data_IF_651470836373
#
_entry.id   IF_651470836373
#
_cell.length_a   1.000
_cell.length_b   1.000
_cell.length_c   1.000
_cell.angle_alpha   90.00
_cell.angle_beta   90.00
_cell.angle_gamma   90.00
#
_symmetry.space_group_name_H-M   'P 1'
#
loop_
_entity.id
_entity.type
_entity.pdbx_description
1 polymer ?
#
# COMPACT_ATOMS: atom_id res chain seq x y z
N UNK A 1 -13.08 1.82 17.14
CA UNK A 1 -11.35 2.14 17.37
C UNK A 1 -10.83 1.95 16.30
N UNK A 2 -10.50 3.77 16.47
CA UNK A 2 -9.66 3.97 14.54
C UNK A 2 -8.75 3.36 14.07
N UNK A 3 -8.50 3.52 13.04
CA UNK A 3 -7.66 2.78 12.50
C UNK A 3 -5.91 3.42 13.09
N UNK A 4 -4.91 2.37 12.96
CA UNK A 4 -3.45 2.94 13.43
C UNK A 4 -2.59 2.64 12.49
N UNK A 5 -1.71 3.59 12.08
CA UNK A 5 -0.80 3.31 11.02
C UNK A 5 0.59 3.86 11.76
N UNK A 6 1.26 3.00 12.04
CA UNK A 6 2.59 2.91 12.40
C UNK A 6 3.79 3.21 11.26
N UNK A 7 4.62 4.02 10.87
CA UNK A 7 5.64 3.96 9.89
C UNK A 7 6.87 3.85 10.14
N UNK A 8 8.08 3.35 9.71
CA UNK A 8 9.27 2.98 10.05
C UNK A 8 10.08 3.07 8.18
N UNK A 9 10.93 3.07 8.53
CA UNK A 9 12.35 3.21 7.18
C UNK A 9 13.17 1.87 7.68
N UNK A 10 13.16 1.23 6.56
CA UNK A 10 13.25 -0.22 7.31
C UNK A 10 14.44 -0.29 5.63
N UNK A 11 15.73 1.04 5.75
CA UNK A 11 16.90 0.19 4.44
C UNK A 11 16.31 0.42 2.98
N UNK A 12 15.95 0.01 2.51
CA UNK A 12 15.91 0.17 1.37
C UNK A 12 14.21 0.76 0.94
N UNK A 13 13.34 0.86 1.82
CA UNK A 13 12.05 0.99 1.89
C UNK A 13 11.56 1.92 2.82
N UNK A 14 10.45 1.96 2.66
CA UNK A 14 9.45 2.39 3.92
C UNK A 14 8.64 1.49 4.29
N UNK A 15 8.31 0.94 5.53
CA UNK A 15 7.01 0.34 5.86
C UNK A 15 5.93 0.94 6.54
N UNK A 16 5.05 0.58 6.39
CA UNK A 16 3.61 1.14 7.07
C UNK A 16 2.87 -0.23 7.19
N UNK A 17 2.73 -0.29 8.99
CA UNK A 17 1.94 -1.06 9.58
C UNK A 17 0.84 -0.84 10.10
N UNK A 18 -0.72 -1.30 9.55
CA UNK A 18 -1.68 -0.67 9.37
C UNK A 18 -2.30 -1.90 10.48
N UNK A 19 -3.26 -1.55 11.86
CA UNK A 19 -4.10 -2.42 13.10
C UNK A 19 -5.35 -1.40 12.70
N UNK A 20 -6.17 -1.99 12.86
CA UNK A 20 -7.67 -1.53 13.53
C UNK A 20 -8.60 -1.68 12.71
N UNK A 21 -9.75 -0.66 12.57
CA UNK A 21 -10.67 -1.12 11.70
C UNK A 21 -11.11 -0.28 10.68
N UNK A 22 -10.40 -0.70 9.36
CA UNK A 22 -10.81 -0.09 8.38
C UNK A 22 -12.29 0.33 7.86
N UNK A 23 -12.37 1.48 7.27
CA UNK A 23 -12.94 2.61 6.37
C UNK A 23 -12.42 2.96 5.40
N UNK A 24 -13.69 3.34 4.31
CA UNK A 24 -13.18 3.56 2.75
C UNK A 24 -12.40 4.71 2.90
N UNK A 25 -12.89 5.93 4.08
CA UNK A 25 -12.27 7.49 3.79
C UNK A 25 -10.84 7.07 4.18
N UNK A 26 -10.25 6.00 4.91
CA UNK A 26 -9.12 5.78 5.11
C UNK A 26 -8.06 5.81 4.14
N UNK A 27 -8.40 5.18 2.77
CA UNK A 27 -7.93 5.13 1.54
C UNK A 27 -6.68 6.26 1.82
N UNK A 28 -7.83 8.08 1.07
CA UNK A 28 -6.96 8.65 1.22
C UNK A 28 -6.11 9.16 2.24
N UNK A 29 -6.77 9.34 3.90
CA UNK A 29 -6.12 9.12 4.95
C UNK A 29 -4.34 8.51 4.93
N UNK A 30 -4.29 7.52 4.21
CA UNK A 30 -3.51 6.35 4.34
C UNK A 30 -2.71 7.48 2.71
N UNK A 31 -3.29 6.91 1.93
CA UNK A 31 -2.39 7.85 0.70
C UNK A 31 -1.31 8.77 1.01
N UNK A 32 -2.08 9.71 1.83
CA UNK A 32 -2.00 11.19 2.19
C UNK A 32 -0.31 10.81 2.85
N UNK A 33 -0.63 10.17 3.90
CA UNK A 33 0.77 9.50 4.91
C UNK A 33 1.71 8.88 4.54
N UNK A 34 1.74 8.17 3.81
CA UNK A 34 2.51 7.55 3.09
C UNK A 34 3.12 8.60 1.60
N UNK A 35 2.99 9.64 1.40
CA UNK A 35 3.02 10.26 0.29
C UNK A 35 4.01 11.27 0.82
N UNK A 36 3.58 12.19 2.58
CA UNK A 36 4.25 12.38 2.87
C UNK A 36 6.12 12.01 3.57
N UNK A 37 5.46 11.10 4.20
CA UNK A 37 6.55 9.96 4.78
C UNK A 37 7.94 9.52 3.34
N UNK A 38 7.50 9.43 2.21
CA UNK A 38 8.27 9.10 1.13
C UNK A 38 8.85 10.70 0.78
N UNK A 39 7.96 11.72 0.67
CA UNK A 39 8.77 13.18 0.12
C UNK A 39 9.67 13.81 0.96
N UNK A 40 9.59 13.26 2.70
CA UNK A 40 10.72 14.01 3.87
C UNK A 40 12.02 12.81 3.39
N UNK A 41 11.34 11.35 3.21
CA UNK A 41 12.94 10.59 2.98
C UNK A 41 13.39 10.00 1.90
N UNK A 42 12.62 10.96 0.97
CA UNK A 42 13.01 10.74 -0.35
C UNK A 42 13.23 9.51 -0.86
N UNK A 43 12.51 8.57 -0.59
CA UNK A 43 12.44 6.94 -0.85
C UNK A 43 10.99 6.85 -1.95
N UNK A 44 11.40 5.88 -2.95
CA UNK A 44 9.92 5.69 -4.15
C UNK A 44 9.95 3.93 -3.53
N UNK A 45 10.11 3.70 -2.76
CA UNK A 45 9.72 1.90 -2.28
C UNK A 45 8.78 2.10 -1.02
N UNK A 46 8.00 1.29 -1.11
CA UNK A 46 6.90 1.20 -0.01
C UNK A 46 6.32 0.02 0.57
N UNK A 47 6.28 -0.95 1.91
CA UNK A 47 5.42 -2.12 1.49
C UNK A 47 4.46 -1.46 2.80
N UNK A 48 3.32 -1.75 2.50
CA UNK A 48 2.10 -1.56 3.47
C UNK A 48 1.19 -2.58 3.83
N UNK A 49 2.20 -2.76 5.03
CA UNK A 49 0.84 -4.52 5.58
C UNK A 49 -0.26 -4.24 6.15
N UNK A 50 -1.89 -4.65 5.40
CA UNK A 50 -2.84 -4.62 6.33
C UNK A 50 -2.99 -5.98 6.56
N UNK A 51 -2.83 -6.63 6.96
CA UNK A 51 -2.92 -8.22 7.52
C UNK A 51 -3.55 -8.30 8.73
N UNK A 52 -3.04 -6.94 9.63
CA UNK A 52 -3.41 -6.82 10.92
C UNK A 52 -4.62 -6.20 11.06
N UNK A 53 -5.34 -5.48 9.47
CA UNK A 53 -6.70 -5.08 9.94
C UNK A 53 -7.81 -5.48 10.52
N UNK A 54 -8.70 -5.59 11.28
CA UNK A 54 -9.29 -6.05 12.33
C UNK A 54 -10.63 -6.28 11.70
N UNK A 55 -11.05 -5.42 10.54
CA UNK A 55 -11.37 -5.76 9.40
C UNK A 55 -11.27 -5.40 7.99
N UNK A 56 -11.10 -6.17 7.19
CA UNK A 56 -10.08 -6.16 6.32
C UNK A 56 -10.95 -5.23 5.04
N UNK A 57 -10.34 -4.05 3.74
CA UNK A 57 -11.08 -3.30 2.93
C UNK A 57 -11.59 -5.08 2.30
N UNK A 58 -12.76 -4.29 1.71
CA UNK A 58 -13.89 -5.45 0.73
C UNK A 58 -12.90 -4.85 -0.82
N UNK A 59 -13.91 -5.31 -1.97
CA UNK A 59 -13.13 -5.25 -3.32
C UNK A 59 -13.27 -3.63 -3.67
N UNK A 60 -14.15 -2.98 -3.30
CA UNK A 60 -13.94 -1.43 -3.47
C UNK A 60 -13.19 -0.95 -2.13
N UNK A 61 -13.21 -1.08 -1.32
CA UNK A 61 -11.70 -0.66 -0.37
C UNK A 61 -10.23 -1.00 -1.05
N UNK A 62 -10.20 -2.29 -2.18
CA UNK A 62 -9.13 -2.59 -2.64
C UNK A 62 -8.96 -1.28 -3.36
N UNK A 63 -9.91 -1.35 -4.41
CA UNK A 63 -9.70 -0.18 -5.49
C UNK A 63 -9.69 1.53 -5.16
N UNK A 64 -10.19 1.54 -3.96
CA UNK A 64 -9.64 3.04 -3.31
C UNK A 64 -8.52 3.17 -3.08
N UNK A 65 -7.99 2.27 -2.23
CA UNK A 65 -6.52 2.23 -2.14
C UNK A 65 -5.83 2.41 -3.20
N UNK A 66 -6.07 1.52 -3.99
CA UNK A 66 -4.94 1.85 -5.44
C UNK A 66 -5.37 2.82 -5.98
N UNK A 67 -6.56 3.35 -6.21
CA UNK A 67 -6.61 4.95 -7.01
C UNK A 67 -6.35 6.02 -6.27
N UNK A 68 -6.06 5.83 -4.55
CA UNK A 68 -5.63 7.27 -4.38
C UNK A 68 -4.29 6.78 -3.92
N UNK A 69 -3.18 6.16 -3.93
CA UNK A 69 -1.61 5.62 -3.95
C UNK A 69 -1.34 6.24 -5.43
N UNK A 70 -2.18 5.68 -6.55
CA UNK A 70 -1.78 5.58 -7.63
C UNK A 70 -2.00 7.77 -8.02
N UNK A 71 -2.60 8.13 -7.62
CA UNK A 71 -3.24 9.98 -7.49
C UNK A 71 -2.19 10.45 -7.22
N UNK A 72 -1.46 9.98 -5.61
CA UNK A 72 -0.93 11.07 -4.75
C UNK A 72 0.77 11.03 -4.81
N UNK A 73 0.94 9.37 -4.89
CA UNK A 73 2.37 9.27 -5.85
C UNK A 73 2.87 9.25 -6.89
N UNK A 74 4.49 9.53 -6.52
CA UNK A 74 4.96 10.12 -8.13
C UNK A 74 5.03 8.81 -8.81
N UNK A 75 5.36 8.68 -9.94
CA UNK A 75 5.37 7.30 -11.16
C UNK A 75 6.32 6.78 -11.12
N UNK A 76 7.41 7.21 -10.26
CA UNK A 76 8.71 6.33 -9.91
C UNK A 76 8.34 5.15 -8.38
N UNK A 77 6.88 5.88 -7.61
CA UNK A 77 7.11 4.71 -6.82
C UNK A 77 6.43 3.20 -6.71
N UNK A 78 7.25 2.49 -6.52
CA UNK A 78 6.77 0.75 -5.84
C UNK A 78 6.36 1.05 -5.10
N UNK A 79 4.60 0.18 -4.86
CA UNK A 79 3.67 -0.09 -3.72
C UNK A 79 3.79 -1.97 -3.55
N UNK A 80 4.05 -2.37 -2.75
CA UNK A 80 4.03 -3.60 -2.09
C UNK A 80 3.00 -3.79 -1.20
N UNK A 81 1.42 -3.92 -1.67
CA UNK A 81 0.50 -4.43 -0.29
C UNK A 81 0.37 -5.64 -0.12
N UNK A 82 0.79 -5.98 1.37
CA UNK A 82 0.34 -7.18 1.80
C UNK A 82 -1.22 -6.88 2.30
N UNK A 83 -1.79 -8.16 1.97
CA UNK A 83 -3.32 -7.99 2.26
C UNK A 83 -3.80 -9.38 2.34
N UNK A 84 -4.94 -10.10 3.19
CA UNK A 84 -5.67 -11.31 3.02
C UNK A 84 -5.97 -11.92 1.96
N UNK A 85 -5.69 -12.88 1.38
CA UNK A 85 -5.62 -13.35 0.05
C UNK A 85 -7.20 -13.37 -0.38
N UNK A 86 -8.56 -13.23 0.19
CA UNK A 86 -9.09 -13.08 -0.46
C UNK A 86 -9.30 -11.34 -1.23
N UNK A 87 -8.41 -10.59 -1.12
CA UNK A 87 -8.33 -9.33 -1.83
C UNK A 87 -7.48 -9.27 -2.88
N UNK A 88 -6.37 -10.37 -2.65
CA UNK A 88 -5.03 -10.68 -3.35
C UNK A 88 -5.47 -11.03 -4.75
N UNK A 89 -6.83 -12.57 -4.87
CA UNK A 89 -7.40 -13.08 -5.81
C UNK A 89 -8.30 -12.26 -6.99
N UNK A 90 -8.43 -10.91 -6.31
CA UNK A 90 -9.45 -10.33 -7.35
C UNK A 90 -8.63 -9.35 -8.01
N UNK A 91 -8.89 -9.61 -9.82
CA UNK A 91 -8.44 -8.77 -11.17
C UNK A 91 -8.57 -7.32 -10.98
N UNK A 92 -8.84 -6.47 -9.30
CA UNK A 92 -8.96 -4.62 -9.61
C UNK A 92 -7.86 -4.02 -9.89
N UNK A 93 -6.35 -4.78 -9.57
CA UNK A 93 -5.29 -3.51 -10.08
C UNK A 93 -5.03 -3.80 -11.56
N UNK A 94 -5.06 -2.49 -12.65
CA UNK A 94 -5.03 -2.77 -13.92
C UNK A 94 -3.44 -3.19 -14.09
N UNK A 95 -2.70 -3.41 -14.93
CA UNK A 95 -1.20 -3.63 -15.03
C UNK A 95 -0.91 -1.92 -14.95
N UNK A 96 0.60 -1.81 -14.90
CA UNK A 96 0.97 -0.69 -14.41
C UNK A 96 0.49 0.18 -15.99
N UNK A 97 0.34 1.39 -15.49
CA UNK A 97 0.04 2.14 -16.35
C UNK A 97 1.19 3.33 -17.08
N UNK A 98 1.73 3.45 -17.93
CA UNK A 98 2.71 4.66 -18.15
C UNK A 98 2.67 5.74 -16.84
N UNK A 99 3.32 6.14 -16.69
CA UNK A 99 3.12 7.57 -15.99
C UNK A 99 2.24 7.37 -14.34
N UNK A 100 2.49 5.84 -13.92
CA UNK A 100 1.47 5.93 -12.69
C UNK A 100 2.32 4.95 -11.82
N UNK A 101 2.24 5.15 -10.43
CA UNK A 101 3.11 4.00 -9.48
C UNK A 101 2.71 3.01 -9.97
N UNK A 102 3.43 2.11 -9.51
CA UNK A 102 3.50 0.59 -9.80
C UNK A 102 2.69 0.13 -8.19
N UNK A 103 1.60 -0.62 -8.05
CA UNK A 103 1.07 -1.26 -6.68
C UNK A 103 0.66 -2.76 -6.86
N UNK A 104 1.27 -3.74 -6.58
CA UNK A 104 0.91 -4.83 -6.11
C UNK A 104 0.59 -5.24 -4.90
N UNK A 105 -0.36 -6.48 -4.77
CA UNK A 105 -0.81 -7.27 -3.92
C UNK A 105 -0.47 -8.78 -4.06
N UNK A 106 0.07 -8.50 -2.66
CA UNK A 106 0.70 -10.00 -1.66
C UNK A 106 -0.09 -10.82 -0.73
N UNK A 107 -0.34 -11.67 -0.21
CA UNK A 107 -0.93 -12.36 0.64
C UNK A 107 0.47 -12.72 1.62
N UNK A 108 1.77 -12.63 1.35
CA UNK A 108 2.48 -12.62 2.55
C UNK A 108 3.58 -11.63 2.14
N UNK A 109 4.22 -11.39 3.43
CA UNK A 109 5.26 -10.02 3.40
C UNK A 109 6.65 -10.11 3.13
N UNK A 110 6.70 -11.70 2.36
CA UNK A 110 7.92 -12.15 1.86
C UNK A 110 8.07 -12.14 0.28
N UNK A 111 6.85 -11.56 -0.43
CA UNK A 111 6.65 -12.21 -1.96
C UNK A 111 6.37 -10.26 -1.71
N UNK A 112 6.43 -9.84 -1.35
CA UNK A 112 6.12 -7.89 -1.58
C UNK A 112 7.42 -7.70 -1.73
N UNK A 113 8.45 -8.34 -0.46
CA UNK A 113 9.85 -8.06 -0.45
C UNK A 113 10.78 -7.79 -1.27
N UNK A 114 10.15 -9.50 -2.07
CA UNK A 114 10.64 -10.23 -3.15
C UNK A 114 11.10 -9.40 -4.05
N UNK A 115 9.34 -8.76 -4.24
CA UNK A 115 8.90 -8.00 -5.54
C UNK A 115 9.92 -6.63 -5.57
N UNK A 116 9.70 -5.95 -4.51
CA UNK A 116 10.38 -4.74 -3.89
C UNK A 116 11.85 -4.77 -4.58
N UNK A 117 12.42 -5.65 -4.30
CA UNK A 117 13.82 -6.01 -4.55
C UNK A 117 14.06 -5.92 -6.57
N UNK A 118 13.42 -6.32 -7.24
CA UNK A 118 13.52 -6.32 -8.38
C UNK A 118 13.64 -5.38 -8.65
N UNK A 119 14.26 -5.01 -9.27
CA UNK A 119 14.90 -3.42 -10.00
C UNK A 119 14.81 -4.06 -11.74
#
# INVERSE_FOLDING_TARGET
MNLVVASRHDGAHMRFDVEGRWRNGDALKLAYMVKAALARLRQDHVLIDLSRVATPPDAQGKFLICDRLRRALAPTTRVGLVAPAELVDTDLVPPGLPHCPEIALFGAERDALDWLRLQ
#
